data_IF_240753626023
#
_entry.id   IF_240753626023
#
_cell.length_a   1.000
_cell.length_b   1.000
_cell.length_c   1.000
_cell.angle_alpha   90.00
_cell.angle_beta   90.00
_cell.angle_gamma   90.00
#
_symmetry.space_group_name_H-M   'P 1'
#
loop_
_entity.id
_entity.type
_entity.pdbx_description
1 polymer ?
#
# COMPACT_ATOMS: atom_id res chain seq x y z
N UNK A 1 -0.40 13.25 18.91
CA UNK A 1 -1.17 13.96 19.51
C UNK A 1 -2.00 12.93 20.58
N UNK A 2 -2.79 11.97 19.81
CA UNK A 2 -3.72 11.25 20.49
C UNK A 2 -3.30 10.77 22.07
N UNK A 3 -2.24 10.84 22.33
CA UNK A 3 -2.06 10.61 24.10
C UNK A 3 -2.13 11.47 25.09
N UNK A 4 -2.39 13.16 24.44
CA UNK A 4 -2.42 14.34 25.42
C UNK A 4 -4.09 14.20 25.21
N UNK A 5 -4.91 14.02 24.57
CA UNK A 5 -6.47 14.10 24.27
C UNK A 5 -7.23 12.51 25.01
N UNK A 6 -6.93 11.49 25.48
CA UNK A 6 -6.99 10.20 25.71
C UNK A 6 -6.38 9.87 26.61
N UNK A 7 -6.57 9.78 27.99
CA UNK A 7 -5.67 9.00 28.83
C UNK A 7 -5.30 7.94 29.14
N UNK A 8 -4.03 7.75 28.80
CA UNK A 8 -3.09 6.11 28.19
C UNK A 8 -2.55 5.59 29.34
N UNK A 9 -2.61 4.30 29.74
CA UNK A 9 -1.64 3.35 30.29
C UNK A 9 -0.41 3.36 30.27
N UNK A 10 0.79 4.30 30.72
CA UNK A 10 2.31 4.31 30.44
C UNK A 10 2.95 3.05 29.95
N UNK A 11 2.66 1.57 30.39
CA UNK A 11 2.91 0.63 30.13
C UNK A 11 2.43 -0.18 28.55
N UNK A 12 1.07 0.11 28.37
CA UNK A 12 0.41 0.42 26.86
C UNK A 12 1.18 1.34 26.26
N UNK A 13 1.82 1.79 26.05
CA UNK A 13 2.40 3.28 25.34
C UNK A 13 3.42 2.59 24.88
N UNK A 14 4.17 2.14 26.14
CA UNK A 14 5.64 1.84 25.68
C UNK A 14 6.01 0.50 25.00
N UNK A 15 4.44 -0.36 25.18
CA UNK A 15 4.48 -1.59 24.65
C UNK A 15 4.39 -1.14 22.92
N UNK A 16 2.78 -0.57 22.98
CA UNK A 16 2.79 -0.09 21.66
C UNK A 16 3.69 0.52 20.42
N UNK A 17 4.54 1.17 21.07
CA UNK A 17 5.20 2.26 20.79
C UNK A 17 6.50 1.15 20.13
N UNK A 18 7.38 0.15 21.08
CA UNK A 18 7.80 -0.54 20.70
C UNK A 18 7.35 -1.28 19.43
N UNK A 19 5.97 -1.99 18.83
CA UNK A 19 5.35 -2.82 18.43
C UNK A 19 5.27 -2.09 16.94
N UNK A 20 4.83 -0.78 16.95
CA UNK A 20 4.52 0.57 16.09
C UNK A 20 6.40 0.67 15.75
N UNK A 21 7.12 0.83 15.99
CA UNK A 21 8.41 0.92 15.42
C UNK A 21 9.04 -0.61 14.93
N UNK A 22 9.19 -1.55 15.63
CA UNK A 22 9.32 -2.71 15.43
C UNK A 22 8.40 -2.94 13.77
N UNK A 23 7.09 -3.24 14.14
CA UNK A 23 6.20 -3.24 12.53
C UNK A 23 6.58 -2.37 11.48
N UNK A 24 6.96 -1.25 11.67
CA UNK A 24 7.32 -0.02 10.61
C UNK A 24 9.02 -0.32 9.87
N UNK A 25 9.62 -1.09 10.81
CA UNK A 25 10.87 -1.42 10.22
C UNK A 25 10.85 -2.36 9.40
N UNK A 26 9.84 -3.58 9.76
CA UNK A 26 10.13 -4.67 9.22
C UNK A 26 8.91 -4.94 7.85
N UNK A 27 8.18 -4.08 7.66
CA UNK A 27 7.45 -3.57 6.26
C UNK A 27 8.31 -2.71 5.46
N UNK A 28 9.54 -2.06 5.78
CA UNK A 28 10.23 -1.74 4.92
C UNK A 28 11.70 -1.76 4.85
N UNK A 29 11.97 -3.54 5.39
CA UNK A 29 12.83 -3.78 4.94
C UNK A 29 13.02 -5.38 4.19
N UNK A 30 11.39 -4.78 3.28
CA UNK A 30 11.14 -5.82 2.18
C UNK A 30 11.12 -7.17 1.81
N UNK A 31 11.20 -7.86 3.08
CA UNK A 31 11.37 -9.30 3.35
C UNK A 31 9.81 -10.01 2.74
N UNK A 32 9.65 -10.06 1.52
CA UNK A 32 8.03 -10.01 1.06
C UNK A 32 7.49 -11.98 1.17
N UNK A 33 7.81 -12.20 2.71
CA UNK A 33 7.78 -13.60 2.86
C UNK A 33 5.92 -14.14 2.98
N UNK A 34 5.14 -13.05 3.34
CA UNK A 34 3.62 -13.10 3.20
C UNK A 34 2.46 -12.48 2.67
N UNK A 35 2.04 -12.99 1.97
CA UNK A 35 1.09 -12.74 1.35
C UNK A 35 -0.47 -12.74 2.38
N UNK A 36 -0.88 -11.57 2.79
CA UNK A 36 -1.86 -11.69 4.10
C UNK A 36 -2.65 -10.50 3.29
N UNK A 37 -3.82 -11.44 2.99
CA UNK A 37 -5.30 -10.26 2.73
C UNK A 37 -5.83 -9.71 3.29
N UNK A 38 -5.37 -9.66 4.64
CA UNK A 38 -5.73 -8.93 6.37
C UNK A 38 -4.60 -8.18 6.78
N UNK A 39 -3.53 -8.42 6.17
CA UNK A 39 -2.42 -7.19 7.16
C UNK A 39 -1.83 -7.14 5.70
N UNK A 40 -1.06 -5.36 6.15
CA UNK A 40 -0.69 -4.81 5.10
C UNK A 40 0.66 -5.32 5.41
N UNK A 41 1.24 -5.90 4.80
CA UNK A 41 2.37 -6.86 4.60
C UNK A 41 3.18 -5.22 4.04
N UNK A 42 5.13 -5.88 3.75
CA UNK A 42 5.99 -5.39 2.98
C UNK A 42 5.43 -5.33 1.87
N UNK A 43 5.37 -6.16 1.47
CA UNK A 43 4.44 -6.32 -0.25
C UNK A 43 3.46 -4.99 -0.93
N UNK A 44 2.23 -5.13 0.08
CA UNK A 44 0.97 -4.12 0.16
C UNK A 44 1.87 -2.54 0.29
N UNK A 45 2.69 -2.95 0.96
CA UNK A 45 3.71 -0.99 1.13
C UNK A 45 4.55 -0.68 0.32
N UNK A 46 5.09 -1.61 -0.62
CA UNK A 46 6.13 -1.56 -1.75
C UNK A 46 4.75 -0.91 -2.76
N UNK A 47 3.89 -1.91 -3.21
CA UNK A 47 3.21 -1.55 -4.24
C UNK A 47 2.72 0.06 -4.01
N UNK A 48 2.43 0.47 -2.66
CA UNK A 48 2.12 1.69 -2.28
C UNK A 48 3.04 3.03 -2.45
N UNK A 49 4.20 2.24 -1.91
CA UNK A 49 5.42 3.33 -2.90
C UNK A 49 5.62 3.42 -4.63
N UNK A 50 5.05 2.34 -5.20
CA UNK A 50 4.98 1.99 -6.77
C UNK A 50 4.42 3.31 -7.30
N UNK A 51 2.93 3.02 -6.31
CA UNK A 51 1.46 3.65 -7.38
C UNK A 51 0.81 4.88 -6.30
N UNK A 52 1.38 5.19 -5.36
CA UNK A 52 1.11 6.45 -4.28
C UNK A 52 -0.66 6.41 -4.08
N UNK A 53 -1.29 5.56 -4.86
CA UNK A 53 -2.93 5.67 -4.66
C UNK A 53 -3.37 4.40 -4.18
N UNK A 54 -2.76 3.73 -3.59
CA UNK A 54 -3.07 2.25 -3.06
C UNK A 54 -2.86 1.95 -1.81
N UNK A 55 -3.23 1.10 -0.51
CA UNK A 55 -3.01 0.35 0.17
C UNK A 55 -2.03 1.28 1.57
N UNK A 56 -3.12 2.33 1.78
CA UNK A 56 -2.70 3.42 2.80
C UNK A 56 -2.86 2.87 3.79
N UNK A 57 -3.48 1.74 4.74
CA UNK A 57 -3.68 1.10 6.09
C UNK A 57 -2.02 0.73 6.65
N UNK A 58 -1.60 0.83 7.36
CA UNK A 58 -0.36 0.69 8.37
C UNK A 58 -0.46 -0.72 8.47
N UNK A 59 -1.35 -1.33 9.57
CA UNK A 59 -1.48 -2.37 9.64
C UNK A 59 -1.98 -3.34 9.02
N UNK A 60 -3.11 -2.98 8.52
CA UNK A 60 -3.95 -4.08 8.42
C UNK A 60 -4.84 -3.28 7.10
N UNK A 61 -5.43 -4.17 5.96
CA UNK A 61 -6.17 -3.33 5.05
C UNK A 61 -7.29 -3.33 5.16
N UNK A 62 -7.83 -3.45 6.14
CA UNK A 62 -9.23 -3.32 6.58
C UNK A 62 -9.81 -1.71 6.11
N UNK A 63 -8.94 -0.87 6.74
CA UNK A 63 -8.86 0.86 6.16
C UNK A 63 -8.97 0.91 4.69
N UNK A 64 -8.17 -0.08 3.82
CA UNK A 64 -7.66 0.00 2.41
C UNK A 64 -9.17 -0.36 1.41
N UNK A 65 -10.43 -1.54 2.36
CA UNK A 65 -11.22 -2.19 1.91
C UNK A 65 -11.92 -1.37 2.13
N UNK A 66 -11.90 -0.64 3.35
CA UNK A 66 -13.34 0.48 3.69
C UNK A 66 -13.09 1.91 2.40
N UNK A 67 -12.14 2.21 2.83
CA UNK A 67 -11.83 3.40 2.00
C UNK A 67 -11.50 3.18 -0.08
N UNK A 68 -11.95 1.78 -0.31
CA UNK A 68 -11.56 1.30 -1.59
C UNK A 68 -10.27 1.59 -2.03
N UNK A 69 -8.86 1.93 -1.78
CA UNK A 69 -7.98 1.83 -2.09
C UNK A 69 -7.04 0.84 -2.00
N UNK A 70 -7.61 -0.76 -1.69
CA UNK A 70 -7.37 -1.99 -1.50
C UNK A 70 -6.43 -2.75 -2.77
N UNK A 71 -5.35 -2.69 -2.90
CA UNK A 71 -4.73 -3.44 -4.00
C UNK A 71 -4.27 -4.52 -3.73
N UNK A 72 -4.04 -6.20 -4.06
CA UNK A 72 -3.67 -7.02 -4.16
C UNK A 72 -2.07 -6.87 -4.72
N UNK A 73 -1.51 -7.32 -3.78
CA UNK A 73 0.30 -7.18 -4.43
C UNK A 73 0.05 -8.72 -5.44
N UNK A 74 1.08 -7.84 -6.51
CA UNK A 74 1.37 -9.20 -7.93
C UNK A 74 2.14 -10.18 -7.30
N UNK A 75 2.34 -11.38 -8.10
CA UNK A 75 3.15 -12.38 -7.71
C UNK A 75 4.40 -11.98 -7.70
N UNK A 76 4.58 -10.90 -8.68
CA UNK A 76 6.16 -11.01 -9.38
C UNK A 76 6.96 -9.99 -8.30
N UNK A 77 5.98 -9.54 -7.10
CA UNK A 77 6.49 -8.54 -5.76
C UNK A 77 7.06 -9.77 -4.84
N UNK A 78 6.46 -10.63 -4.67
CA UNK A 78 6.33 -11.92 -3.76
C UNK A 78 7.57 -13.18 -4.18
N UNK A 79 8.14 -12.67 -5.67
CA UNK A 79 9.45 -13.90 -6.20
C UNK A 79 10.15 -13.20 -6.48
N UNK A 80 11.41 -13.18 -5.20
CA UNK A 80 12.88 -12.78 -5.65
C UNK A 80 13.51 -13.00 -7.11
N UNK A 81 13.14 -13.66 -8.13
CA UNK A 81 13.43 -13.77 -9.13
C UNK A 81 12.90 -12.81 -10.05
N UNK A 82 11.86 -12.41 -10.03
CA UNK A 82 10.95 -11.73 -11.39
C UNK A 82 11.07 -10.44 -10.58
N UNK A 83 11.32 -10.00 -8.75
CA UNK A 83 11.46 -8.70 -8.38
C UNK A 83 12.75 -8.18 -9.89
N UNK A 84 13.89 -8.91 -9.99
CA UNK A 84 14.76 -8.00 -10.29
C UNK A 84 14.27 -8.25 -12.41
N UNK A 85 13.33 -8.86 -12.44
CA UNK A 85 13.20 -8.63 -14.39
C UNK A 85 13.14 -7.84 -14.83
N UNK A 86 13.81 -7.36 -15.78
CA UNK A 86 13.41 -6.05 -16.71
C UNK A 86 12.52 -6.33 -17.34
N UNK A 87 12.02 -7.17 -17.93
CA UNK A 87 10.16 -7.06 -18.40
C UNK A 87 9.15 -6.82 -17.62
N UNK A 88 9.61 -7.36 -16.16
CA UNK A 88 8.46 -6.48 -14.75
C UNK A 88 8.48 -4.94 -14.39
N UNK A 89 9.75 -4.45 -14.69
CA UNK A 89 10.15 -3.08 -14.01
C UNK A 89 9.71 -2.60 -15.58
N UNK A 90 10.00 -2.77 -16.92
CA UNK A 90 9.62 -1.88 -18.18
C UNK A 90 7.94 -2.10 -17.95
N UNK A 91 6.96 -3.36 -17.28
CA UNK A 91 5.73 -2.90 -17.66
C UNK A 91 5.10 -2.08 -16.26
N UNK A 92 5.58 -2.19 -14.77
CA UNK A 92 5.54 -1.43 -13.89
C UNK A 92 5.97 -0.02 -14.13
N UNK A 93 6.87 0.54 -15.10
CA UNK A 93 7.23 1.72 -15.14
C UNK A 93 6.32 2.53 -16.03
N UNK A 94 6.06 1.38 -17.24
CA UNK A 94 4.60 1.86 -17.89
C UNK A 94 3.40 2.27 -17.09
N UNK A 95 3.13 1.51 -16.45
CA UNK A 95 1.74 1.36 -15.62
C UNK A 95 1.82 2.26 -14.50
N UNK A 96 2.75 2.59 -13.89
CA UNK A 96 3.02 4.47 -13.52
C UNK A 96 3.02 5.90 -14.45
N UNK A 97 3.97 5.50 -15.14
CA UNK A 97 3.48 6.48 -16.85
C UNK A 97 2.31 7.01 -17.16
N UNK A 98 1.20 5.59 -17.21
CA UNK A 98 0.17 5.56 -17.53
C UNK A 98 -0.88 6.84 -16.10
N UNK A 99 -0.36 6.87 -15.01
CA UNK A 99 -1.25 7.87 -13.99
C UNK A 99 -0.06 9.20 -13.67
N UNK A 100 -1.03 10.45 -13.77
CA UNK A 100 -0.41 11.69 -13.46
C UNK A 100 -0.57 11.54 -12.14
N UNK A 101 0.37 13.08 -11.68
CA UNK A 101 0.77 13.13 -10.08
C UNK A 101 -0.77 13.09 -9.30
N UNK A 102 -2.07 13.12 -9.67
CA UNK A 102 -3.64 13.43 -9.16
C UNK A 102 -3.89 12.13 -9.15
N UNK A 103 -3.33 10.81 -9.35
CA UNK A 103 -3.52 9.41 -10.03
C UNK A 103 -4.93 9.53 -10.84
N UNK A 104 -4.89 10.27 -11.71
CA UNK A 104 -5.63 10.38 -13.01
C UNK A 104 -4.99 9.46 -14.43
N UNK A 105 -5.76 8.62 -14.78
CA UNK A 105 -5.02 8.40 -16.26
C UNK A 105 -4.44 9.03 -17.20
N UNK A 106 -3.34 9.24 -17.71
CA UNK A 106 -2.90 10.34 -18.57
C UNK A 106 -2.78 9.67 -20.17
N UNK A 107 -2.84 10.59 -21.32
CA UNK A 107 -2.82 9.88 -22.54
C UNK A 107 -1.96 8.69 -22.91
N UNK A 108 -1.32 8.36 -22.16
CA UNK A 108 -0.20 7.19 -22.38
C UNK A 108 -1.09 6.05 -21.66
N UNK A 109 -2.40 6.25 -21.10
CA UNK A 109 -2.56 4.94 -20.39
C UNK A 109 -3.67 4.89 -21.54
N UNK A 110 -3.59 3.44 -21.47
CA UNK A 110 -4.70 2.27 -22.58
C UNK A 110 -5.92 2.35 -21.36
N UNK A 111 -6.41 2.49 -22.12
CA UNK A 111 -7.99 2.23 -20.98
C UNK A 111 -8.23 0.88 -20.88
N UNK A 112 -7.53 -0.44 -21.08
CA UNK A 112 -7.03 -1.45 -20.45
C UNK A 112 -7.14 -1.64 -18.85
N UNK A 113 -6.59 -0.96 -18.00
CA UNK A 113 -6.57 -0.42 -16.71
C UNK A 113 -7.29 0.10 -15.94
N UNK A 114 -8.59 -0.30 -15.57
CA UNK A 114 -9.64 0.00 -14.84
C UNK A 114 -9.45 0.51 -13.50
N UNK A 115 -9.08 1.74 -13.09
CA UNK A 115 -8.71 2.40 -11.71
C UNK A 115 -10.07 1.66 -11.07
N UNK A 116 -9.83 1.11 -10.05
CA UNK A 116 -10.73 0.16 -9.20
C UNK A 116 -11.72 1.44 -8.62
N UNK A 117 -13.41 0.86 -8.74
CA UNK A 117 -14.10 1.94 -9.11
C UNK A 117 -14.01 3.25 -7.11
N UNK A 118 -13.58 4.49 -7.91
CA UNK A 118 -13.53 5.90 -7.10
C UNK A 118 -15.39 5.24 -6.63
N UNK A 119 -15.32 4.77 -5.48
CA UNK A 119 -16.85 5.19 -4.91
C UNK A 119 -16.95 7.10 -4.93
N UNK A 120 -17.61 6.97 -6.07
CA UNK A 120 -18.34 8.89 -6.05
C UNK A 120 -18.94 8.85 -5.06
N UNK A 121 -17.90 10.27 -3.97
CA UNK A 121 -18.45 10.53 -2.62
C UNK A 121 -19.47 11.85 -3.40
N UNK A 122 -20.32 11.21 -3.58
CA UNK A 122 -21.59 12.27 -3.94
C UNK A 122 -21.34 13.14 -2.77
N UNK A 123 -20.86 14.37 -2.85
CA UNK A 123 -20.83 15.84 -1.76
C UNK A 123 -22.73 15.75 -1.72
N UNK A 124 -22.95 15.71 -0.81
CA UNK A 124 -24.06 15.87 -0.25
C UNK A 124 -23.66 17.27 1.13
#
# INVERSE_FOLDING_TARGET
MFVFFVPMNKYIYMIMFGLVNFWSVMIHDGEYMISSAVINSAAHHSVHHLYFNYNYGQYFTLWDRIGCSYRTPGEELLNPKLKTDKNVWKKQSKDVDAFDEFGKPTDASDATFKVGPHAKTKAL
#
